data_IF_522195248290
#
_entry.id   IF_522195248290
#
_cell.length_a   1.000
_cell.length_b   1.000
_cell.length_c   1.000
_cell.angle_alpha   90.00
_cell.angle_beta   90.00
_cell.angle_gamma   90.00
#
_symmetry.space_group_name_H-M   'P 1'
#
loop_
_entity.id
_entity.type
_entity.pdbx_description
1 polymer ?
#
# COMPACT_ATOMS: atom_id res chain seq x y z
N UNK A 1 -6.24 17.53 -13.10
CA UNK A 1 -5.10 18.04 -13.69
C UNK A 1 -4.03 18.31 -11.91
N UNK A 2 -4.95 18.38 -11.16
CA UNK A 2 -3.78 18.47 -9.95
C UNK A 2 -3.80 17.40 -9.15
N UNK A 3 -3.61 15.97 -9.79
CA UNK A 3 -3.70 15.15 -9.22
C UNK A 3 -1.90 14.78 -9.14
N UNK A 4 -1.67 15.06 -10.33
CA UNK A 4 -0.09 14.80 -11.11
C UNK A 4 0.48 15.87 -10.20
N UNK A 5 0.33 16.89 -9.62
CA UNK A 5 1.30 17.80 -9.41
C UNK A 5 1.07 17.98 -8.00
N UNK A 6 0.54 16.92 -7.04
CA UNK A 6 0.92 16.97 -5.68
C UNK A 6 1.74 15.59 -5.68
N UNK A 7 2.04 14.47 -6.33
CA UNK A 7 2.66 13.27 -6.24
C UNK A 7 4.09 14.29 -6.98
N UNK A 8 4.20 15.17 -7.23
CA UNK A 8 5.52 15.85 -7.81
C UNK A 8 6.66 16.30 -6.44
N UNK A 9 5.83 16.69 -5.35
CA UNK A 9 6.44 16.66 -4.19
C UNK A 9 7.31 16.07 -3.17
N UNK A 10 6.82 14.81 -3.35
CA UNK A 10 7.61 13.71 -2.64
C UNK A 10 8.63 12.75 -3.31
N UNK A 11 8.99 13.78 -4.67
CA UNK A 11 10.13 12.70 -5.18
C UNK A 11 11.44 13.37 -4.77
N UNK A 12 12.54 12.26 -4.71
CA UNK A 12 13.76 12.86 -4.16
C UNK A 12 14.86 12.56 -5.98
N UNK A 13 14.89 13.86 -6.85
CA UNK A 13 15.73 13.94 -7.89
C UNK A 13 16.89 13.77 -8.19
N UNK A 14 17.82 13.37 -9.36
CA UNK A 14 18.99 13.89 -9.82
C UNK A 14 20.38 12.38 -8.63
N UNK A 15 20.87 11.93 -9.07
CA UNK A 15 21.82 10.97 -8.54
C UNK A 15 22.10 10.91 -7.44
N UNK A 16 23.01 12.22 -7.04
CA UNK A 16 23.32 12.03 -5.75
C UNK A 16 22.42 12.33 -4.91
N UNK A 17 21.25 12.97 -4.76
CA UNK A 17 20.10 13.40 -3.77
C UNK A 17 19.46 11.70 -3.37
N UNK A 18 19.32 10.79 -4.70
CA UNK A 18 19.01 9.42 -4.93
C UNK A 18 19.77 8.72 -3.89
N UNK A 19 21.29 9.06 -4.31
CA UNK A 19 22.30 8.54 -3.21
C UNK A 19 22.61 8.13 -1.61
N UNK A 20 22.16 9.63 -1.40
CA UNK A 20 22.08 9.94 0.33
C UNK A 20 20.74 9.74 0.65
N UNK A 21 20.08 9.78 -0.17
CA UNK A 21 18.42 9.35 0.69
C UNK A 21 18.48 7.64 0.89
N UNK A 22 19.21 6.81 -0.06
CA UNK A 22 19.49 5.89 0.43
C UNK A 22 20.21 4.84 1.28
N UNK A 23 21.35 5.78 1.45
CA UNK A 23 22.41 5.71 2.61
C UNK A 23 21.35 6.64 3.82
N UNK A 24 20.70 6.90 4.09
CA UNK A 24 20.30 8.11 5.11
C UNK A 24 19.58 6.80 6.23
N UNK A 25 18.93 5.65 5.19
CA UNK A 25 18.76 4.66 6.28
C UNK A 25 16.61 5.01 5.91
N UNK A 26 16.83 5.84 5.02
CA UNK A 26 15.09 6.05 4.73
C UNK A 26 14.31 4.84 4.01
N UNK A 27 12.63 5.06 4.45
CA UNK A 27 12.30 3.91 3.85
C UNK A 27 12.00 4.24 2.26
N UNK A 28 12.50 3.32 1.23
CA UNK A 28 12.10 3.95 -0.06
C UNK A 28 11.01 2.47 -0.33
N UNK A 29 10.29 3.50 -1.03
CA UNK A 29 8.96 2.60 -1.89
C UNK A 29 9.25 2.21 -3.28
N UNK A 30 10.02 3.34 -3.68
CA UNK A 30 10.12 3.32 -5.74
C UNK A 30 10.77 3.92 -5.98
N UNK A 31 12.18 3.02 -6.55
CA UNK A 31 13.46 3.59 -7.51
C UNK A 31 12.81 4.20 -9.00
N UNK A 32 11.94 4.91 -9.73
CA UNK A 32 11.99 5.46 -11.28
C UNK A 32 13.51 5.40 -11.71
N UNK A 33 13.42 4.35 -12.68
CA UNK A 33 14.79 4.82 -13.76
C UNK A 33 14.56 5.27 -15.01
N UNK A 34 15.05 5.67 -16.10
CA UNK A 34 14.87 6.16 -17.09
C UNK A 34 14.86 4.47 -17.93
N UNK A 35 14.15 4.39 -18.80
CA UNK A 35 14.53 3.10 -19.63
C UNK A 35 15.37 2.91 -20.50
N UNK A 36 16.47 1.94 -20.72
CA UNK A 36 17.86 2.36 -21.52
C UNK A 36 18.99 2.90 -20.35
N UNK A 37 19.03 3.21 -19.74
CA UNK A 37 19.96 4.06 -18.22
C UNK A 37 20.82 3.10 -18.57
N UNK A 38 22.12 3.22 -18.96
CA UNK A 38 23.71 2.16 -19.05
C UNK A 38 24.47 3.45 -17.95
N UNK A 39 24.51 4.13 -17.29
CA UNK A 39 25.32 4.71 -16.15
C UNK A 39 25.45 4.09 -15.00
N UNK A 40 26.67 3.67 -14.65
CA UNK A 40 27.39 2.68 -13.90
C UNK A 40 26.92 3.51 -12.09
N UNK A 41 27.11 4.73 -12.10
CA UNK A 41 26.36 5.11 -11.19
C UNK A 41 24.77 5.07 -10.75
N UNK A 42 23.75 4.97 -11.91
CA UNK A 42 22.48 4.75 -11.55
C UNK A 42 22.46 2.87 -11.86
N UNK A 43 23.40 2.38 -12.52
CA UNK A 43 23.06 0.84 -11.77
C UNK A 43 23.50 0.29 -10.48
N UNK A 44 24.26 1.55 -9.55
CA UNK A 44 24.70 1.19 -8.21
C UNK A 44 23.66 1.63 -7.24
N UNK A 45 23.15 2.87 -7.91
CA UNK A 45 21.99 3.04 -7.30
C UNK A 45 20.28 2.05 -7.12
N UNK A 46 20.52 1.14 -8.36
CA UNK A 46 19.43 0.23 -8.54
C UNK A 46 19.71 -0.95 -7.46
N UNK A 47 21.08 -1.71 -7.41
CA UNK A 47 21.69 -2.93 -6.70
C UNK A 47 21.60 -2.21 -5.27
N UNK A 48 21.69 -1.27 -4.53
CA UNK A 48 21.86 -0.25 -3.15
C UNK A 48 19.89 -0.44 -2.92
N UNK A 49 19.19 0.41 -3.80
CA UNK A 49 17.97 0.44 -3.38
C UNK A 49 17.19 -0.95 -3.53
N UNK A 50 17.29 -2.13 -4.34
CA UNK A 50 16.98 -3.53 -4.62
C UNK A 50 17.44 -4.46 -2.98
N UNK A 51 18.72 -3.96 -2.57
CA UNK A 51 19.07 -4.70 -1.11
C UNK A 51 17.98 -3.80 -0.05
N UNK A 52 17.55 -2.47 -0.27
CA UNK A 52 16.65 -1.72 0.63
C UNK A 52 14.85 -2.48 0.28
N UNK A 53 14.70 -3.35 -0.57
CA UNK A 53 13.93 -3.83 -0.84
C UNK A 53 12.82 -2.97 -1.82
N UNK A 54 13.59 -1.96 -2.21
CA UNK A 54 12.57 -0.77 -2.55
C UNK A 54 12.13 -1.75 -4.85
N UNK A 55 10.68 -0.89 -4.89
CA UNK A 55 10.39 -1.03 -6.21
C UNK A 55 11.15 -0.49 -7.07
N UNK A 56 11.72 -1.64 -8.10
CA UNK A 56 12.40 -1.09 -9.17
C UNK A 56 11.09 -0.56 -10.54
N UNK A 57 11.32 0.62 -11.24
CA UNK A 57 10.30 1.03 -11.91
C UNK A 57 11.30 1.37 -13.30
N UNK A 58 11.23 0.69 -14.00
CA UNK A 58 11.36 1.87 -15.67
C UNK A 58 10.64 2.14 -16.01
N UNK A 59 10.83 3.76 -16.73
CA UNK A 59 10.14 5.05 -17.14
C UNK A 59 10.40 5.24 -18.31
N UNK A 60 9.54 5.49 -19.16
CA UNK A 60 10.63 6.81 -20.59
C UNK A 60 10.75 7.85 -19.81
N UNK A 61 11.64 9.07 -20.56
CA UNK A 61 12.14 9.84 -20.56
C UNK A 61 11.36 11.15 -19.92
N UNK A 62 10.52 11.42 -20.91
CA UNK A 62 8.93 11.79 -20.79
C UNK A 62 8.14 11.61 -19.79
N UNK A 63 8.02 10.66 -19.55
CA UNK A 63 7.12 10.23 -18.26
C UNK A 63 8.13 10.63 -16.87
N UNK A 64 9.15 10.46 -17.05
CA UNK A 64 10.36 10.40 -15.46
C UNK A 64 10.48 12.25 -15.82
N UNK A 65 10.58 13.27 -16.87
CA UNK A 65 10.65 14.26 -16.66
C UNK A 65 9.36 15.11 -16.05
N UNK A 66 7.99 14.45 -16.47
CA UNK A 66 6.67 14.94 -15.94
C UNK A 66 6.73 14.62 -14.59
N UNK A 67 7.25 13.59 -14.35
CA UNK A 67 7.18 13.43 -12.54
C UNK A 67 7.84 14.09 -12.08
N UNK A 68 8.95 14.61 -12.68
CA UNK A 68 9.97 15.57 -11.76
C UNK A 68 9.80 16.82 -12.20
N UNK A 69 8.62 17.10 -12.47
CA UNK A 69 8.30 18.53 -12.98
C UNK A 69 9.63 19.23 -13.49
N UNK A 70 10.24 19.04 -14.94
CA UNK A 70 11.00 19.47 -15.14
C UNK A 70 12.64 19.89 -14.25
N UNK A 71 12.55 18.90 -13.45
CA UNK A 71 13.86 19.22 -12.55
C UNK A 71 15.03 18.30 -13.06
N UNK A 72 16.10 18.71 -12.79
CA UNK A 72 17.48 17.70 -13.65
C UNK A 72 17.29 16.11 -12.79
N UNK A 73 16.79 15.33 -13.00
CA UNK A 73 16.17 14.05 -12.73
C UNK A 73 18.15 13.30 -12.65
N UNK A 74 18.74 13.58 -13.77
CA UNK A 74 19.54 12.56 -14.71
C UNK A 74 19.27 11.10 -14.69
N UNK A 75 18.22 10.82 -14.92
CA UNK A 75 17.97 9.36 -15.28
C UNK A 75 17.28 8.29 -14.13
N UNK A 76 17.08 9.00 -13.00
CA UNK A 76 16.62 8.58 -11.85
C UNK A 76 16.02 10.08 -10.60
N UNK A 77 14.98 9.23 -10.06
CA UNK A 77 14.11 9.68 -9.07
C UNK A 77 13.59 8.83 -8.05
N UNK A 78 13.47 8.88 -7.18
CA UNK A 78 12.94 7.81 -5.75
C UNK A 78 12.07 8.87 -5.32
N UNK A 79 11.04 8.06 -4.95
CA UNK A 79 10.30 8.18 -3.91
C UNK A 79 10.32 7.21 -2.70
N UNK A 80 10.45 8.30 -1.54
CA UNK A 80 10.20 7.74 -0.06
C UNK A 80 9.06 7.97 0.58
N UNK A 81 8.90 6.60 1.58
CA UNK A 81 7.85 6.88 2.23
C UNK A 81 8.17 8.21 2.69
N UNK A 82 6.72 8.72 3.21
CA UNK A 82 6.58 10.04 4.60
C UNK A 82 6.27 9.39 5.47
N UNK A 83 5.95 8.13 5.92
CA UNK A 83 5.69 7.56 7.07
C UNK A 83 6.10 6.09 7.40
N UNK A 84 6.55 5.63 8.62
CA UNK A 84 6.89 4.29 8.77
C UNK A 84 6.13 3.70 8.43
N UNK A 85 6.77 1.89 7.61
CA UNK A 85 6.01 1.31 8.02
C UNK A 85 6.11 0.21 8.96
N UNK A 86 4.78 -0.06 9.17
CA UNK A 86 4.83 -1.31 10.25
C UNK A 86 4.85 -2.56 9.64
N UNK A 87 5.07 -3.64 10.89
CA UNK A 87 4.81 -5.35 10.18
C UNK A 87 3.52 -5.90 10.82
N UNK A 88 3.60 -6.75 9.67
CA UNK A 88 2.24 -7.59 10.43
C UNK A 88 1.68 -7.65 11.91
N UNK A 89 3.09 -8.31 12.42
CA UNK A 89 3.10 -8.37 14.25
C UNK A 89 2.31 -7.23 14.85
N UNK A 90 3.27 -6.08 14.27
CA UNK A 90 3.30 -5.09 15.02
C UNK A 90 1.68 -4.46 15.27
N UNK A 91 0.86 -4.51 13.88
CA UNK A 91 -0.85 -5.00 13.89
C UNK A 91 -1.48 -5.82 14.71
N UNK A 92 -0.64 -6.97 15.02
CA UNK A 92 -1.12 -8.26 15.71
C UNK A 92 -1.34 -7.66 17.23
N UNK A 93 0.26 -7.40 17.65
CA UNK A 93 0.72 -6.95 18.97
C UNK A 93 -0.55 -5.72 19.64
N UNK A 94 -1.06 -5.08 18.52
CA UNK A 94 -1.56 -3.75 19.03
C UNK A 94 -3.16 -4.07 19.19
N UNK A 95 -3.83 -5.47 18.99
CA UNK A 95 -4.82 -6.03 19.24
C UNK A 95 -4.96 -7.15 20.40
N UNK A 96 -3.77 -7.29 20.48
CA UNK A 96 -3.45 -8.45 21.74
C UNK A 96 -3.58 -7.48 22.98
N UNK A 97 -2.41 -6.49 23.06
CA UNK A 97 -2.15 -4.90 23.85
C UNK A 97 -3.79 -4.24 24.83
N UNK A 98 -4.64 -4.58 23.98
CA UNK A 98 -5.91 -4.10 23.84
C UNK A 98 -6.85 -5.64 24.50
N UNK A 99 -6.33 -6.66 23.97
CA UNK A 99 -7.58 -7.52 25.01
C UNK A 99 -8.18 -8.10 23.65
N UNK A 100 -8.20 -7.37 22.26
CA UNK A 100 -9.20 -7.43 21.62
C UNK A 100 -8.72 -8.50 20.51
N UNK A 101 -9.77 -9.18 19.67
CA UNK A 101 -9.66 -9.87 18.41
C UNK A 101 -9.06 -9.03 17.48
N UNK A 102 -7.65 -9.77 16.35
CA UNK A 102 -7.76 -9.10 15.49
C UNK A 102 -8.93 -8.44 14.70
N UNK A 103 -8.84 -7.07 13.80
CA UNK A 103 -9.57 -6.61 13.48
C UNK A 103 -8.52 -5.97 12.23
N UNK A 104 -8.57 -6.39 10.97
CA UNK A 104 -7.68 -5.99 10.10
C UNK A 104 -8.08 -5.48 8.79
N UNK A 105 -7.53 -4.61 8.09
CA UNK A 105 -7.77 -4.37 6.44
C UNK A 105 -6.62 -4.62 5.97
N UNK A 106 -6.98 -5.62 4.68
CA UNK A 106 -6.36 -5.98 3.62
C UNK A 106 -6.18 -5.51 2.50
N UNK A 107 -5.52 -4.20 1.68
CA UNK A 107 -6.25 -3.67 0.29
C UNK A 107 -5.46 -4.59 -0.31
N UNK A 108 -6.08 -5.05 -1.51
CA UNK A 108 -5.46 -5.78 -2.87
C UNK A 108 -5.52 -4.74 -4.03
N UNK A 109 -4.28 -3.99 -4.91
CA UNK A 109 -4.72 -3.50 -5.34
C UNK A 109 -5.50 -2.24 -5.58
N UNK A 110 -4.93 -1.55 -4.45
CA UNK A 110 -5.57 0.12 -4.09
C UNK A 110 -4.76 0.84 -4.03
N UNK A 111 -4.13 1.55 -5.60
CA UNK A 111 -3.27 2.30 -6.61
C UNK A 111 -3.45 3.67 -6.56
N UNK A 112 -4.71 4.11 -5.94
CA UNK A 112 -4.96 5.67 -5.54
C UNK A 112 -4.33 6.15 -4.13
N UNK A 113 -3.82 7.44 -4.23
CA UNK A 113 -3.74 7.78 -2.77
C UNK A 113 -4.27 7.79 -2.03
N UNK A 114 -5.92 8.72 -2.92
CA UNK A 114 -6.93 9.47 -1.91
C UNK A 114 -7.98 8.27 -1.59
N UNK A 115 -8.09 7.04 -2.33
CA UNK A 115 -8.83 5.64 -2.09
C UNK A 115 -7.84 5.21 -0.99
N UNK A 116 -6.64 4.86 -0.28
CA UNK A 116 -5.67 4.39 0.09
C UNK A 116 -6.07 5.13 1.78
N UNK A 117 -6.54 6.29 1.98
CA UNK A 117 -6.20 7.38 2.63
C UNK A 117 -7.59 7.32 3.32
N UNK A 118 -8.38 7.26 2.34
CA UNK A 118 -10.05 7.25 3.19
C UNK A 118 -9.79 5.66 3.93
N UNK A 119 -9.33 4.67 3.27
CA UNK A 119 -9.40 3.14 4.04
C UNK A 119 -8.74 3.71 5.25
N UNK A 120 -7.02 4.00 5.14
CA UNK A 120 -6.97 4.27 6.52
C UNK A 120 -7.95 4.78 7.22
N UNK A 121 -8.38 5.88 7.10
CA UNK A 121 -9.28 7.03 7.75
C UNK A 121 -10.41 6.10 8.28
N UNK A 122 -11.16 5.28 7.60
CA UNK A 122 -12.37 4.74 7.34
C UNK A 122 -12.02 3.44 8.56
N UNK A 123 -10.98 2.71 8.65
CA UNK A 123 -10.15 1.64 9.53
C UNK A 123 -9.97 1.99 10.65
N UNK A 124 -9.47 3.47 11.02
CA UNK A 124 -9.40 4.42 12.13
C UNK A 124 -10.75 4.17 13.04
N UNK A 125 -11.53 5.07 12.20
CA UNK A 125 -13.22 5.25 12.89
C UNK A 125 -14.04 3.99 12.75
N UNK A 126 -13.55 2.68 11.99
CA UNK A 126 -14.44 1.36 12.52
C UNK A 126 -13.62 0.04 13.77
N UNK A 127 -12.64 1.58 14.04
CA UNK A 127 -11.74 0.62 15.48
C UNK A 127 -10.73 -0.77 14.92
N UNK A 128 -10.46 -0.98 13.32
CA UNK A 128 -9.33 -1.69 12.74
C UNK A 128 -8.05 -1.50 13.87
N UNK A 129 -7.61 -2.46 13.94
CA UNK A 129 -6.09 -2.70 14.51
C UNK A 129 -5.01 -2.40 13.26
N UNK A 130 -5.23 -2.27 11.96
CA UNK A 130 -4.11 -1.45 11.08
C UNK A 130 -4.63 -2.46 9.68
N UNK A 131 -3.81 -2.02 8.83
CA UNK A 131 -3.86 -2.10 7.12
C UNK A 131 -2.79 -2.95 6.98
N UNK A 132 -3.04 -4.30 5.93
CA UNK A 132 -1.97 -4.07 5.11
C UNK A 132 -2.29 -3.71 3.51
N UNK A 133 -0.69 -3.49 3.39
CA UNK A 133 -0.89 -3.58 1.47
C UNK A 133 0.02 -3.92 1.39
N UNK A 134 0.26 -4.40 -0.28
CA UNK A 134 1.09 -5.30 -1.15
C UNK A 134 2.66 -4.13 -1.65
N UNK A 135 3.52 -4.49 -1.42
CA UNK A 135 4.98 -3.53 -2.23
C UNK A 135 4.49 -3.04 -3.15
N UNK A 136 3.74 -3.95 -4.21
CA UNK A 136 3.88 -3.47 -5.53
C UNK A 136 2.17 -3.80 -6.26
N UNK A 137 1.73 -3.10 -6.73
CA UNK A 137 0.62 -2.24 -6.83
C UNK A 137 -0.39 -1.56 -6.07
N UNK A 138 -0.18 -0.79 -5.26
CA UNK A 138 -0.03 -0.39 -4.00
C UNK A 138 0.12 1.05 -4.05
N UNK A 139 -0.84 1.89 -4.15
CA UNK A 139 -0.29 3.31 -3.19
C UNK A 139 0.44 3.08 -2.06
N UNK A 140 1.68 4.32 -2.15
CA UNK A 140 2.60 4.15 -0.72
C UNK A 140 2.25 5.36 0.04
N UNK A 141 2.36 5.28 1.27
CA UNK A 141 2.45 5.92 2.26
C UNK A 141 3.19 7.67 2.11
N UNK A 142 2.91 8.34 1.34
CA UNK A 142 3.24 9.70 0.49
C UNK A 142 2.60 10.82 1.35
N UNK A 143 2.32 11.69 1.03
CA UNK A 143 1.88 13.15 1.79
C UNK A 143 0.87 13.10 1.68
N UNK A 144 0.03 12.91 0.62
CA UNK A 144 -1.24 12.74 0.15
C UNK A 144 -2.19 11.78 0.81
N UNK A 145 -1.47 10.40 1.15
CA UNK A 145 -2.15 9.66 2.19
C UNK A 145 -2.50 9.98 3.59
N UNK A 146 -0.88 10.29 3.91
CA UNK A 146 -1.05 11.90 5.42
C UNK A 146 -2.07 12.69 5.46
N UNK A 147 -2.54 13.11 4.20
CA UNK A 147 -3.67 14.08 4.15
C UNK A 147 -4.53 13.62 4.11
N UNK A 148 -5.28 12.92 3.12
CA UNK A 148 -6.43 12.40 2.86
C UNK A 148 -6.96 11.31 3.82
N UNK A 149 -5.70 10.62 4.88
CA UNK A 149 -6.23 10.13 5.91
C UNK A 149 -6.61 10.68 7.32
N UNK A 150 -6.64 12.50 7.00
CA UNK A 150 -6.86 13.12 8.08
C UNK A 150 -6.41 13.06 9.46
N UNK A 151 -5.05 12.08 9.39
CA UNK A 151 -4.37 12.22 10.48
C UNK A 151 -4.42 10.82 10.92
N UNK A 152 -5.17 9.84 10.62
CA UNK A 152 -5.64 8.29 11.26
C UNK A 152 -4.51 7.39 11.27
N UNK A 153 -3.62 7.59 10.16
CA UNK A 153 -2.26 7.56 9.87
C UNK A 153 -1.08 7.39 10.74
N UNK A 154 -1.22 8.41 11.85
CA UNK A 154 -0.51 8.30 13.21
C UNK A 154 -1.00 7.21 13.74
N UNK A 155 -2.17 6.57 14.17
CA UNK A 155 -2.91 6.07 14.71
C UNK A 155 -3.07 4.50 13.95
N UNK A 156 -2.98 4.31 12.84
CA UNK A 156 -3.24 2.77 12.58
C UNK A 156 -2.04 2.27 11.83
N UNK A 157 -1.18 1.35 12.21
CA UNK A 157 -0.33 1.03 11.68
C UNK A 157 -0.57 0.17 10.48
N UNK A 158 0.55 0.79 9.25
CA UNK A 158 0.57 -0.03 8.07
C UNK A 158 1.52 -0.53 7.67
N UNK A 159 1.18 -2.38 7.35
CA UNK A 159 1.87 -3.26 6.82
C UNK A 159 2.37 -3.29 5.32
N UNK A 160 3.39 -3.13 4.71
CA UNK A 160 3.53 -2.85 3.60
C UNK A 160 4.58 -4.95 3.15
N UNK A 161 3.75 -5.57 2.72
CA UNK A 161 3.74 -7.01 2.39
C UNK A 161 4.38 -7.35 0.91
N UNK A 162 5.53 -8.43 0.73
CA UNK A 162 5.85 -8.84 -0.08
C UNK A 162 5.02 -9.42 -1.10
N UNK A 163 3.84 -10.72 -0.54
CA UNK A 163 3.03 -11.61 -1.10
C UNK A 163 1.49 -11.51 -0.04
N UNK A 164 0.74 -10.96 -0.46
CA UNK A 164 -0.88 -11.09 0.07
C UNK A 164 -1.33 -12.55 0.08
N UNK A 165 -1.18 -13.15 -0.58
CA UNK A 165 -1.55 -14.42 -0.35
C UNK A 165 -0.48 -15.38 0.71
N UNK A 166 0.52 -15.16 0.40
CA UNK A 166 1.40 -15.78 1.61
C UNK A 166 0.70 -15.31 3.28
N UNK A 167 0.69 -13.83 3.14
CA UNK A 167 0.37 -13.01 4.56
C UNK A 167 -0.71 -13.92 4.54
N UNK A 168 -1.84 -13.78 3.68
CA UNK A 168 -3.53 -14.36 4.18
C UNK A 168 -3.38 -15.66 5.03
N UNK A 169 -2.06 -16.59 3.95
CA UNK A 169 -1.98 -18.07 5.01
C UNK A 169 -1.15 -17.72 6.24
N UNK A 170 -0.80 -16.53 6.64
CA UNK A 170 0.14 -16.48 7.70
C UNK A 170 -1.02 -16.28 8.36
N UNK A 171 -2.04 -15.49 8.59
CA UNK A 171 -3.09 -14.98 9.34
C UNK A 171 -3.97 -15.94 9.80
N UNK A 172 -4.54 -16.84 8.69
CA UNK A 172 -4.92 -17.69 9.08
C UNK A 172 -4.70 -18.65 9.52
N UNK A 173 -3.27 -19.29 10.11
CA UNK A 173 -2.25 -20.44 10.81
C UNK A 173 -2.56 -19.38 12.61
N UNK A 174 -2.50 -18.00 12.56
CA UNK A 174 -3.20 -17.36 13.76
C UNK A 174 -4.82 -17.37 14.05
N UNK A 175 -5.46 -18.20 13.35
CA UNK A 175 -7.21 -18.17 13.55
C UNK A 175 -7.40 -16.70 13.20
N UNK A 176 -7.48 -15.88 12.30
CA UNK A 176 -8.18 -14.66 11.62
C UNK A 176 -8.53 -15.33 10.60
N UNK A 177 -9.72 -15.01 10.48
CA UNK A 177 -11.01 -15.54 9.40
C UNK A 177 -10.64 -14.83 8.12
N UNK A 178 -10.69 -14.88 6.61
CA UNK A 178 -10.65 -13.73 5.83
C UNK A 178 -11.90 -13.50 5.01
N UNK A 179 -12.37 -12.34 5.40
CA UNK A 179 -13.65 -12.07 4.32
C UNK A 179 -12.83 -11.21 3.17
N UNK A 180 -13.35 -11.38 1.78
CA UNK A 180 -13.31 -11.16 0.74
C UNK A 180 -14.59 -10.13 0.37
N UNK A 181 -14.64 -8.55 0.04
CA UNK A 181 -15.89 -7.93 -0.16
C UNK A 181 -15.97 -7.93 -1.68
N UNK A 182 -16.58 -8.25 -2.32
CA UNK A 182 -16.78 -8.80 -3.49
C UNK A 182 -18.41 -8.36 -3.74
N UNK A 183 -19.24 -8.09 -5.37
CA UNK A 183 -20.67 -8.07 -5.28
C UNK A 183 -21.12 -8.82 -5.44
N UNK A 184 -20.68 -9.97 -5.90
CA UNK A 184 -21.49 -11.74 -6.02
C UNK A 184 -21.68 -12.48 -4.72
N UNK A 185 -20.42 -11.98 -3.28
CA UNK A 185 -20.89 -12.25 -2.23
C UNK A 185 -22.15 -12.84 -1.56
N UNK A 186 -21.91 -13.32 -0.48
CA UNK A 186 -23.44 -13.25 0.55
C UNK A 186 -23.16 -11.80 0.94
N UNK A 187 -24.80 -11.40 1.89
CA UNK A 187 -24.85 -10.22 2.67
C UNK A 187 -23.95 -10.21 3.77
N UNK A 188 -23.34 -9.22 3.93
CA UNK A 188 -22.38 -8.88 4.98
C UNK A 188 -23.35 -9.48 6.55
N UNK A 189 -24.10 -9.17 6.52
CA UNK A 189 -25.37 -9.27 7.87
C UNK A 189 -25.49 -11.02 7.94
N UNK A 190 -25.21 -11.43 7.14
CA UNK A 190 -25.49 -12.95 7.58
C UNK A 190 -24.48 -13.59 7.93
N UNK A 191 -23.07 -13.19 8.07
CA UNK A 191 -21.42 -14.24 8.34
C UNK A 191 -21.75 -13.35 9.70
N UNK A 192 -20.95 -14.96 10.67
CA UNK A 192 -20.39 -14.60 11.68
C UNK A 192 -19.02 -13.79 11.75
N UNK A 193 -19.18 -12.78 12.73
CA UNK A 193 -17.76 -12.26 12.60
C UNK A 193 -17.16 -12.28 14.30
N UNK A 194 -17.64 -13.06 14.78
CA UNK A 194 -17.12 -13.68 15.90
C UNK A 194 -15.41 -13.65 16.74
N UNK A 195 -14.64 -14.59 15.53
CA UNK A 195 -13.69 -14.34 15.69
C UNK A 195 -12.39 -13.13 15.42
N UNK A 196 -11.12 -13.49 14.67
CA UNK A 196 -10.64 -12.97 14.44
C UNK A 196 -10.94 -12.66 12.94
N UNK A 197 -10.79 -11.60 12.56
CA UNK A 197 -11.38 -10.90 11.12
C UNK A 197 -10.07 -10.06 10.42
N UNK A 198 -9.84 -10.59 9.36
CA UNK A 198 -9.21 -9.67 8.04
C UNK A 198 -10.76 -9.15 6.70
N UNK A 199 -10.31 -8.12 6.90
CA UNK A 199 -11.11 -7.94 5.60
C UNK A 199 -10.37 -7.26 4.40
N UNK A 200 -10.47 -8.22 3.11
CA UNK A 200 -10.07 -7.63 2.17
C UNK A 200 -10.96 -6.86 0.98
N UNK A 201 -10.21 -5.99 0.57
CA UNK A 201 -11.13 -4.87 -0.38
C UNK A 201 -10.02 -5.06 -1.70
N UNK A 202 -10.66 -5.33 -2.56
CA UNK A 202 -10.23 -5.29 -3.87
C UNK A 202 -9.79 -3.89 -4.62
N UNK A 203 -9.58 -3.53 -5.43
CA UNK A 203 -9.15 -2.27 -6.23
C UNK A 203 -9.99 -2.11 -7.23
N UNK A 204 -10.46 -0.88 -7.16
CA UNK A 204 -11.95 -0.24 -7.74
C UNK A 204 -11.50 -0.54 -9.30
N UNK A 205 -12.72 -0.97 -9.99
CA UNK A 205 -12.54 -1.63 -10.95
C UNK A 205 -12.45 -2.70 -11.69
N UNK A 206 -11.37 -3.34 -10.99
CA UNK A 206 -10.72 -5.19 -11.36
C UNK A 206 -11.04 -5.88 -9.68
N UNK A 207 -11.66 -5.56 -8.76
CA UNK A 207 -11.92 -5.97 -7.80
C UNK A 207 -10.70 -6.63 -6.89
N UNK A 208 -10.77 -7.91 -6.20
CA UNK A 208 -9.80 -8.43 -5.63
C UNK A 208 -9.06 -9.43 -7.04
N UNK A 209 -7.45 -9.87 -6.81
CA UNK A 209 -7.09 -10.55 -7.24
C UNK A 209 -7.48 -11.65 -7.32
N UNK A 210 -7.68 -12.39 -8.16
CA UNK A 210 -8.06 -14.21 -8.30
C UNK A 210 -7.44 -15.15 -7.13
N UNK A 211 -6.13 -15.01 -6.74
CA UNK A 211 -5.66 -15.81 -6.01
C UNK A 211 -5.74 -15.38 -4.62
N UNK A 212 -5.85 -13.55 -4.31
CA UNK A 212 -6.39 -13.21 -3.09
C UNK A 212 -7.64 -14.13 -2.72
N UNK A 213 -8.75 -13.55 -3.82
CA UNK A 213 -10.10 -14.21 -3.43
C UNK A 213 -10.10 -15.97 -3.34
N UNK A 214 -9.27 -16.32 -3.87
CA UNK A 214 -9.48 -17.99 -3.33
C UNK A 214 -9.19 -18.22 -1.80
N UNK A 215 -8.63 -17.15 -2.02
CA UNK A 215 -7.83 -17.63 0.01
C UNK A 215 -9.08 -16.77 0.79
N UNK A 216 -9.86 -16.38 0.17
CA UNK A 216 -10.79 -16.03 1.26
C UNK A 216 -11.56 -17.16 1.60
N UNK A 217 -12.03 -17.05 3.29
CA UNK A 217 -12.74 -17.77 3.66
C UNK A 217 -14.61 -17.67 3.27
N UNK A 218 -14.54 -16.44 3.54
CA UNK A 218 -16.26 -16.09 2.59
C UNK A 218 -15.81 -14.60 1.87
N UNK A 219 -17.05 -14.43 1.33
CA UNK A 219 -17.39 -13.51 0.01
C UNK A 219 -18.38 -12.80 0.84
N UNK A 220 -18.37 -11.33 1.40
CA UNK A 220 -19.21 -10.85 1.52
C UNK A 220 -19.54 -9.09 0.65
N UNK A 221 -20.52 -8.97 0.47
CA UNK A 221 -21.57 -8.22 -0.54
C UNK A 221 -21.95 -7.33 0.76
N UNK A 222 -22.24 -5.56 0.64
CA UNK A 222 -22.77 -4.88 0.81
C UNK A 222 -23.99 -4.59 0.01
N UNK A 223 -25.38 -4.26 0.36
CA UNK A 223 -26.11 -4.72 -0.37
C UNK A 223 -26.59 -3.24 -1.02
N UNK A 224 -26.53 -3.35 -2.08
CA UNK A 224 -26.67 -1.77 -2.90
C UNK A 224 -28.01 -1.60 -3.27
N UNK A 225 -28.15 -0.55 -3.12
CA UNK A 225 -29.90 0.58 -2.94
C UNK A 225 -29.83 1.37 -4.31
N UNK A 226 -28.38 1.38 -4.54
CA UNK A 226 -28.52 2.83 -5.56
C UNK A 226 -28.72 2.14 -6.91
N UNK A 227 -28.44 3.45 -8.18
CA UNK A 227 -28.06 2.83 -9.59
C UNK A 227 -26.96 2.85 -9.91
N UNK A 228 -25.81 3.08 -9.00
CA UNK A 228 -24.56 2.95 -9.31
C UNK A 228 -23.89 2.03 -8.39
N UNK A 229 -22.68 1.05 -9.24
CA UNK A 229 -22.54 0.14 -8.59
C UNK A 229 -21.18 0.34 -7.93
#
# INVERSE_FOLDING_TARGET
MDEARNDQNDLIIGRNAVFEAIKSGREIDRLFVQRGEQNPAVKRLISMAREKGAVIKEVDSKKLDFMCGGGVHQGVALSAAAHEYSTVEDILNKAAEKNEKPFIIICDGVEDTHNLGAVIRTADAAGAHGVIIPKRRSASLNFTVGKTSAGALEYVPVARVANLASTIDELKEKNIWIYGADMDGSDYRSVDYSGGVALVIGSEGRGMSRLVREKCDFIVSLPMKGKIN
#
